data_IF_762415908992
#
_entry.id   IF_762415908992
#
_cell.length_a   1.000
_cell.length_b   1.000
_cell.length_c   1.000
_cell.angle_alpha   90.00
_cell.angle_beta   90.00
_cell.angle_gamma   90.00
#
_symmetry.space_group_name_H-M   'P 1'
#
loop_
_entity.id
_entity.type
_entity.pdbx_description
1 polymer ?
#
# COMPACT_ATOMS: atom_id res chain seq x y z
N UNK A 1 11.47 -2.52 3.50
CA UNK A 1 11.11 -0.82 4.69
C UNK A 1 9.90 -0.33 4.46
N UNK A 2 8.89 0.13 5.52
CA UNK A 2 8.42 -0.03 6.05
C UNK A 2 7.36 1.80 6.30
N UNK A 3 6.75 2.46 5.56
CA UNK A 3 6.73 4.09 5.65
C UNK A 3 5.05 3.99 6.15
N UNK A 4 4.65 4.92 7.41
CA UNK A 4 3.67 4.90 7.80
C UNK A 4 3.33 6.90 7.37
N UNK A 5 2.08 7.24 6.99
CA UNK A 5 1.83 8.52 6.63
C UNK A 5 2.71 9.35 5.98
N UNK A 6 3.14 8.76 4.63
CA UNK A 6 3.55 8.92 3.25
C UNK A 6 2.54 10.02 2.54
N UNK A 7 2.90 10.73 1.47
CA UNK A 7 2.11 11.09 0.61
C UNK A 7 1.46 10.32 -0.60
N UNK A 8 0.65 10.05 -1.05
CA UNK A 8 -0.16 9.31 -2.20
C UNK A 8 0.72 9.95 -3.52
N UNK A 9 1.52 8.68 -4.05
CA UNK A 9 2.23 8.90 -4.97
C UNK A 9 1.92 9.70 -6.30
N UNK A 10 2.28 10.63 -7.26
CA UNK A 10 1.54 11.11 -8.45
C UNK A 10 1.10 10.26 -8.94
N UNK A 11 1.52 8.68 -9.26
CA UNK A 11 1.33 8.01 -10.33
C UNK A 11 0.03 7.47 -10.19
N UNK A 12 -0.75 7.69 -8.37
CA UNK A 12 -1.86 6.75 -8.30
C UNK A 12 -2.73 8.00 -8.63
N UNK A 13 -3.31 8.09 -10.12
CA UNK A 13 -4.48 8.40 -10.75
C UNK A 13 -5.77 7.84 -10.68
N UNK A 14 -7.08 8.52 -11.19
CA UNK A 14 -7.72 7.49 -11.47
C UNK A 14 -8.37 6.86 -12.82
N UNK A 15 -8.46 5.57 -12.79
CA UNK A 15 -8.12 4.49 -13.39
C UNK A 15 -7.02 3.81 -12.98
N UNK A 16 -6.23 4.10 -12.14
CA UNK A 16 -5.20 3.11 -11.43
C UNK A 16 -5.50 1.81 -10.81
N UNK A 17 -4.61 0.79 -11.62
CA UNK A 17 -5.49 -0.56 -10.77
C UNK A 17 -4.91 -0.84 -9.38
N UNK A 18 -5.73 -1.61 -8.59
CA UNK A 18 -5.29 -2.02 -7.39
C UNK A 18 -5.34 -3.29 -7.12
N UNK A 19 -4.56 -4.19 -6.33
CA UNK A 19 -4.42 -5.40 -5.73
C UNK A 19 -5.54 -5.00 -4.32
N UNK A 20 -6.19 -5.66 -4.36
CA UNK A 20 -7.06 -5.85 -3.09
C UNK A 20 -6.25 -6.81 -2.23
N UNK A 21 -5.73 -6.48 -0.83
CA UNK A 21 -5.40 -7.55 -0.02
C UNK A 21 -5.92 -7.49 1.05
N UNK A 22 -6.64 -8.65 1.80
CA UNK A 22 -7.69 -8.08 2.87
C UNK A 22 -8.35 -7.25 2.77
N UNK A 23 -9.38 -6.14 3.24
CA UNK A 23 -9.63 -5.02 3.54
C UNK A 23 -9.20 -4.00 3.28
N UNK A 24 -7.54 -4.20 2.71
CA UNK A 24 -6.58 -2.69 2.07
C UNK A 24 -6.39 -3.02 0.92
N UNK A 25 -7.10 -2.05 0.02
CA UNK A 25 -6.65 -1.61 -1.39
C UNK A 25 -5.11 -0.73 -1.45
N UNK A 26 -4.48 -1.54 -2.41
CA UNK A 26 -2.77 -1.51 -2.75
C UNK A 26 -2.92 -1.20 -3.93
N UNK A 27 -2.13 0.18 -4.42
CA UNK A 27 -1.42 0.67 -5.53
C UNK A 27 -0.22 0.17 -5.54
N UNK A 28 0.38 -0.31 -6.75
CA UNK A 28 1.98 -0.68 -7.01
C UNK A 28 2.35 0.18 -7.84
N UNK A 29 3.01 1.10 -7.46
CA UNK A 29 3.70 2.21 -8.32
C UNK A 29 5.42 1.41 -8.70
N UNK A 30 5.83 0.99 -9.93
CA UNK A 30 6.80 0.75 -10.37
C UNK A 30 8.32 1.78 -10.84
N UNK A 31 9.14 2.38 -9.95
CA UNK A 31 9.96 3.13 -10.53
C UNK A 31 11.35 2.50 -10.11
N UNK A 32 12.04 2.99 -11.20
CA UNK A 32 13.66 2.35 -11.58
C UNK A 32 14.16 1.11 -10.89
N UNK A 33 13.02 0.60 -11.52
CA UNK A 33 13.03 -1.12 -11.33
C UNK A 33 12.91 -1.34 -10.01
N UNK A 34 11.80 -0.72 -8.74
CA UNK A 34 12.05 -0.94 -7.41
C UNK A 34 10.16 -0.56 -7.36
N UNK A 35 9.80 -2.07 -6.93
CA UNK A 35 8.71 -1.81 -6.58
C UNK A 35 8.12 -1.01 -5.31
N UNK A 36 7.24 -0.57 -4.99
CA UNK A 36 6.71 0.43 -3.75
C UNK A 36 5.11 -0.15 -3.84
N UNK A 37 4.92 -0.15 -3.05
CA UNK A 37 2.96 -0.73 -2.76
C UNK A 37 2.97 0.47 -1.41
N UNK A 38 1.63 1.15 -2.21
CA UNK A 38 0.58 2.04 -1.39
C UNK A 38 -0.74 1.34 -1.00
N UNK A 39 -0.69 1.69 0.24
CA UNK A 39 -1.91 1.22 0.93
C UNK A 39 -2.77 2.35 0.78
N UNK A 40 -3.84 2.55 0.35
CA UNK A 40 -4.58 3.47 -0.18
C UNK A 40 -5.73 3.74 0.54
N UNK A 41 -6.90 4.27 0.60
CA UNK A 41 -8.54 4.53 1.20
C UNK A 41 -8.49 4.35 2.56
N UNK A 42 -7.06 4.30 3.67
CA UNK A 42 -7.04 4.49 4.49
C UNK A 42 -7.12 5.95 5.13
N UNK A 43 -6.99 6.14 6.66
CA UNK A 43 -6.79 6.74 7.07
C UNK A 43 -5.56 7.98 6.98
N UNK A 44 -4.18 7.31 6.92
CA UNK A 44 -2.67 7.55 6.42
C UNK A 44 -2.74 6.35 5.30
N UNK A 45 -1.39 6.85 4.44
CA UNK A 45 -1.31 6.06 3.34
C UNK A 45 0.42 5.27 4.06
N UNK A 46 0.12 3.71 3.85
CA UNK A 46 1.28 3.41 3.89
C UNK A 46 2.12 2.62 3.20
N UNK A 47 3.62 2.98 2.54
CA UNK A 47 4.43 2.64 1.81
C UNK A 47 5.22 1.23 2.32
N UNK A 48 5.14 0.34 1.54
CA UNK A 48 5.92 -0.89 1.55
C UNK A 48 6.61 -1.30 0.50
N UNK A 49 8.05 -1.21 0.48
CA UNK A 49 9.21 -1.94 -0.30
C UNK A 49 9.73 -2.96 -0.02
N UNK A 50 10.31 -3.85 -0.88
CA UNK A 50 10.22 -5.21 -0.37
C UNK A 50 10.66 -5.50 -2.00
N UNK A 51 12.01 -6.27 -1.58
CA UNK A 51 12.60 -7.30 -2.96
C UNK A 51 11.34 -8.19 -3.50
N UNK A 52 11.20 -8.41 -4.98
CA UNK A 52 10.34 -9.23 -5.71
C UNK A 52 9.49 -10.62 -4.98
N UNK A 53 10.67 -11.15 -4.25
CA UNK A 53 10.22 -12.44 -3.67
C UNK A 53 9.31 -12.44 -2.54
N UNK A 54 9.46 -11.28 -2.10
CA UNK A 54 9.26 -10.94 -0.37
C UNK A 54 7.74 -10.31 -0.23
N UNK A 55 7.67 -9.46 -1.54
CA UNK A 55 6.60 -8.16 -1.27
C UNK A 55 5.04 -8.52 -1.16
N UNK A 56 4.89 -9.80 -1.50
CA UNK A 56 3.63 -10.50 -1.64
C UNK A 56 3.48 -10.62 0.35
N UNK A 57 4.51 -11.14 0.84
CA UNK A 57 4.28 -11.95 2.53
C UNK A 57 4.42 -10.63 3.50
N UNK A 58 4.97 -9.22 2.98
CA UNK A 58 5.48 -7.57 3.18
C UNK A 58 3.85 -7.15 2.95
N UNK A 59 3.37 -7.42 2.20
CA UNK A 59 2.35 -6.59 1.51
C UNK A 59 0.95 -7.41 2.58
N UNK A 60 1.22 -8.78 2.68
CA UNK A 60 -0.30 -9.50 3.43
C UNK A 60 -0.31 -9.33 4.89
N UNK A 61 1.10 -9.05 5.40
CA UNK A 61 1.42 -8.80 6.98
C UNK A 61 1.41 -7.43 7.66
N UNK A 62 1.68 -6.29 6.31
CA UNK A 62 1.59 -4.83 6.65
C UNK A 62 -0.22 -5.14 6.75
N UNK A 63 -0.98 -5.63 5.72
CA UNK A 63 -2.41 -5.50 5.63
C UNK A 63 -3.32 -5.86 6.86
N UNK A 64 -2.48 -7.06 7.41
CA UNK A 64 -3.13 -7.33 8.73
C UNK A 64 -3.09 -6.17 9.82
N UNK A 65 -1.66 -5.87 10.09
CA UNK A 65 -1.77 -4.69 10.72
C UNK A 65 -2.27 -3.21 10.40
N UNK A 66 -2.51 -2.90 9.33
CA UNK A 66 -2.95 -1.42 8.66
C UNK A 66 -4.76 -1.73 9.05
N UNK A 67 -5.51 -3.02 9.40
CA UNK A 67 -6.76 -3.55 9.36
C UNK A 67 -7.01 -3.04 10.61
N UNK A 68 -5.99 -3.82 12.11
CA UNK A 68 -5.83 -3.31 13.24
C UNK A 68 -5.62 -2.18 13.69
N UNK A 69 -5.17 -1.22 12.82
CA UNK A 69 -4.60 -0.03 13.70
C UNK A 69 -5.52 1.46 12.93
N UNK A 70 -5.21 1.28 11.56
CA UNK A 70 -6.02 2.37 10.58
C UNK A 70 -7.00 2.11 10.54
N UNK A 71 -8.23 3.38 10.57
CA UNK A 71 -9.27 3.12 9.72
C UNK A 71 -9.74 2.96 8.27
N UNK A 72 -10.74 2.51 8.08
CA UNK A 72 -10.89 3.11 6.30
C UNK A 72 -11.08 4.27 6.30
N UNK A 73 -10.97 5.26 5.25
CA UNK A 73 -11.32 6.73 5.59
C UNK A 73 -12.71 6.72 5.17
N UNK A 74 -13.72 7.49 5.75
CA UNK A 74 -14.91 7.75 5.37
C UNK A 74 -15.60 6.57 6.77
N UNK A 75 -15.24 6.48 7.48
CA UNK A 75 -15.56 5.76 8.69
C UNK A 75 -16.31 6.98 10.05
#
# INVERSE_FOLDING_TARGET
MIRCGVAVPPSYAPGATLTQVNSVPWFKDTADGQDIWYAVGRERVVAVSAPPQFAGDAVNEASAAIEQTLPARGQ
#
